data_IF_509119610972
#
_entry.id   IF_509119610972
#
_cell.length_a   1.000
_cell.length_b   1.000
_cell.length_c   1.000
_cell.angle_alpha   90.00
_cell.angle_beta   90.00
_cell.angle_gamma   90.00
#
_symmetry.space_group_name_H-M   'P 1'
#
loop_
_entity.id
_entity.type
_entity.pdbx_description
1 polymer ?
#
# COMPACT_ATOMS: atom_id res chain seq x y z
N UNK A 1 13.92 -41.71 10.50
CA UNK A 1 14.71 -41.12 11.33
C UNK A 1 13.83 -39.74 11.47
N UNK A 2 13.41 -39.29 13.00
CA UNK A 2 12.48 -37.93 13.42
C UNK A 2 12.93 -36.84 12.79
N UNK A 3 12.78 -36.33 11.62
CA UNK A 3 13.66 -35.17 11.60
C UNK A 3 12.39 -33.82 12.71
N UNK A 4 14.02 -33.12 12.84
CA UNK A 4 13.42 -32.41 13.96
C UNK A 4 12.71 -30.89 13.08
N UNK A 5 11.89 -30.56 13.96
CA UNK A 5 10.72 -29.20 13.40
C UNK A 5 11.70 -28.09 13.35
N UNK A 6 11.23 -26.83 12.91
CA UNK A 6 11.77 -25.97 12.39
C UNK A 6 11.83 -24.94 14.08
N UNK A 7 11.39 -25.25 14.49
CA UNK A 7 10.94 -24.48 15.73
C UNK A 7 12.14 -25.37 16.86
N UNK A 8 11.94 -26.28 16.59
CA UNK A 8 12.81 -27.21 17.64
C UNK A 8 14.29 -27.06 17.51
N UNK A 9 14.54 -26.91 16.09
CA UNK A 9 15.78 -26.28 15.79
C UNK A 9 15.98 -24.61 15.82
N UNK A 10 15.29 -23.90 16.11
CA UNK A 10 14.74 -22.69 16.41
C UNK A 10 16.04 -22.67 18.06
N UNK A 11 14.56 -23.29 18.60
CA UNK A 11 14.72 -23.09 20.24
C UNK A 11 16.52 -23.93 20.70
N UNK A 12 16.89 -25.11 20.35
CA UNK A 12 17.81 -25.60 20.34
C UNK A 12 19.52 -24.75 20.13
N UNK A 13 18.96 -23.91 18.68
CA UNK A 13 19.86 -22.71 18.64
C UNK A 13 19.94 -21.52 19.95
N UNK A 14 18.80 -21.30 20.10
CA UNK A 14 18.82 -20.13 21.20
C UNK A 14 19.50 -20.27 22.16
N UNK A 15 19.01 -21.47 23.22
CA UNK A 15 19.63 -21.65 24.38
C UNK A 15 20.83 -22.51 24.04
N UNK A 16 21.38 -22.97 22.89
CA UNK A 16 23.24 -22.94 22.87
C UNK A 16 24.10 -21.81 22.57
N UNK A 17 23.44 -20.59 21.75
CA UNK A 17 23.54 -19.45 22.02
C UNK A 17 23.82 -18.88 23.10
N UNK A 18 23.27 -18.87 24.16
CA UNK A 18 23.32 -18.27 25.09
C UNK A 18 23.94 -18.15 26.51
N UNK A 19 24.69 -19.73 26.47
CA UNK A 19 26.16 -19.94 27.31
C UNK A 19 27.32 -19.64 26.48
N UNK A 20 28.28 -19.23 27.33
CA UNK A 20 29.64 -18.90 26.88
C UNK A 20 30.35 -19.97 26.65
N UNK A 21 29.71 -20.52 27.68
CA UNK A 21 30.94 -21.78 28.04
C UNK A 21 30.76 -22.90 26.85
N UNK A 22 29.46 -23.71 26.58
CA UNK A 22 29.11 -23.82 25.44
C UNK A 22 29.41 -23.18 24.29
N UNK A 23 29.09 -22.14 23.93
CA UNK A 23 29.43 -21.39 22.96
C UNK A 23 31.52 -21.76 22.96
N UNK A 24 32.20 -21.55 23.63
CA UNK A 24 33.75 -21.79 23.36
C UNK A 24 34.07 -23.43 22.96
N UNK A 25 32.87 -24.32 23.68
CA UNK A 25 33.10 -25.24 23.40
C UNK A 25 32.80 -25.71 22.03
N UNK A 26 31.95 -25.73 21.47
CA UNK A 26 31.77 -25.73 20.20
C UNK A 26 32.78 -24.69 19.23
N UNK A 27 33.25 -23.32 19.63
CA UNK A 27 33.93 -22.37 18.79
C UNK A 27 35.29 -23.40 18.76
N UNK A 28 35.96 -24.59 19.75
CA UNK A 28 37.22 -24.75 19.70
C UNK A 28 36.86 -26.12 18.43
N UNK A 29 35.85 -26.85 17.90
CA UNK A 29 35.58 -27.97 16.85
C UNK A 29 35.49 -27.24 15.55
N UNK A 30 35.61 -26.07 15.37
CA UNK A 30 35.46 -25.12 14.16
C UNK A 30 36.65 -24.43 13.68
N UNK A 31 37.27 -24.08 12.40
CA UNK A 31 37.92 -23.11 12.03
C UNK A 31 38.15 -21.97 12.28
N UNK A 32 39.16 -21.07 12.17
CA UNK A 32 39.31 -19.96 12.65
C UNK A 32 38.64 -18.99 11.70
N UNK A 33 38.40 -19.48 11.04
CA UNK A 33 38.28 -18.53 9.56
C UNK A 33 36.44 -19.01 9.42
N UNK A 34 36.12 -19.93 9.92
CA UNK A 34 34.85 -20.22 9.89
C UNK A 34 33.86 -19.13 10.98
N UNK A 35 35.16 -19.46 11.80
CA UNK A 35 34.48 -18.23 13.33
C UNK A 35 34.34 -16.56 13.06
N UNK A 36 35.32 -16.21 12.16
CA UNK A 36 35.54 -14.92 11.59
C UNK A 36 34.36 -14.40 10.97
N UNK A 37 33.95 -15.35 9.62
CA UNK A 37 32.79 -15.52 8.93
C UNK A 37 31.72 -15.02 9.38
N UNK A 38 31.18 -16.08 10.94
CA UNK A 38 29.82 -15.97 11.89
C UNK A 38 29.84 -15.34 12.63
N UNK A 39 30.77 -14.39 12.77
CA UNK A 39 31.36 -12.58 13.53
C UNK A 39 30.37 -12.01 12.74
N UNK A 40 31.20 -11.98 11.49
CA UNK A 40 31.03 -10.89 10.96
C UNK A 40 29.36 -10.88 10.46
N UNK A 41 28.68 -11.77 9.99
CA UNK A 41 27.48 -12.59 9.84
C UNK A 41 26.42 -11.83 11.34
N UNK A 42 26.87 -12.26 12.49
CA UNK A 42 25.98 -11.83 13.72
C UNK A 42 26.13 -10.31 13.82
N UNK A 43 27.68 -9.43 13.60
CA UNK A 43 27.63 -8.28 14.06
C UNK A 43 26.77 -7.66 12.66
N UNK A 44 26.62 -8.02 11.55
CA UNK A 44 25.79 -7.61 10.16
C UNK A 44 24.33 -7.61 10.94
N UNK A 45 24.02 -8.82 11.42
CA UNK A 45 22.43 -8.61 12.11
C UNK A 45 22.33 -7.77 13.11
N UNK A 46 23.30 -7.91 14.15
CA UNK A 46 23.32 -7.10 15.79
C UNK A 46 22.45 -5.19 14.97
N UNK A 47 23.32 -5.11 13.66
CA UNK A 47 23.64 -3.95 13.24
C UNK A 47 22.27 -3.02 12.55
N UNK A 48 21.36 -4.46 12.16
CA UNK A 48 20.27 -4.13 11.39
C UNK A 48 19.67 -4.24 12.27
N UNK A 49 19.43 -5.00 13.16
CA UNK A 49 18.60 -4.61 14.87
C UNK A 49 18.91 -3.42 15.57
N UNK A 50 19.85 -3.20 15.90
CA UNK A 50 20.23 -1.72 16.30
C UNK A 50 19.29 -0.51 15.77
N UNK A 51 19.55 -0.47 14.43
CA UNK A 51 18.90 0.43 13.29
C UNK A 51 17.35 0.42 13.48
N UNK A 52 16.66 -0.51 13.36
CA UNK A 52 15.39 -0.69 13.73
C UNK A 52 14.76 -0.65 14.87
N UNK A 53 15.69 -0.66 15.79
CA UNK A 53 15.00 -0.43 17.74
C UNK A 53 15.34 1.22 17.63
N UNK A 54 16.36 1.92 17.12
CA UNK A 54 16.42 2.64 17.08
C UNK A 54 15.15 4.06 16.43
N UNK A 55 15.27 3.38 15.23
CA UNK A 55 14.10 4.13 14.16
C UNK A 55 12.75 3.75 15.13
N UNK A 56 12.60 2.56 16.14
CA UNK A 56 11.17 2.43 16.70
C UNK A 56 11.61 3.61 17.89
N UNK A 57 12.37 3.77 18.41
CA UNK A 57 12.46 4.36 19.77
C UNK A 57 12.19 5.77 18.99
N UNK A 58 13.09 6.56 17.85
CA UNK A 58 12.31 8.27 17.15
C UNK A 58 11.24 8.26 17.21
N UNK A 59 10.24 6.81 16.35
CA UNK A 59 8.89 7.02 16.40
C UNK A 59 8.09 7.07 17.12
N UNK A 60 8.16 6.45 18.43
CA UNK A 60 7.66 6.13 19.55
C UNK A 60 8.17 7.84 20.48
N UNK A 61 8.97 7.80 20.45
CA UNK A 61 9.22 9.83 20.94
C UNK A 61 8.82 10.59 20.05
N UNK A 62 8.94 11.07 18.80
CA UNK A 62 7.89 11.92 17.80
C UNK A 62 6.13 11.39 18.42
N UNK A 63 5.83 10.91 18.70
CA UNK A 63 5.14 10.46 18.93
C UNK A 63 4.66 10.69 20.57
N UNK A 64 5.25 10.85 21.13
CA UNK A 64 5.38 10.90 22.88
C UNK A 64 5.19 12.72 22.62
N UNK A 65 6.34 13.31 21.75
CA UNK A 65 6.52 14.74 22.07
C UNK A 65 5.48 15.14 20.80
N UNK A 66 4.49 14.77 19.94
CA UNK A 66 3.43 15.21 19.43
C UNK A 66 2.50 15.01 20.57
N UNK A 67 2.25 13.59 21.45
CA UNK A 67 1.02 13.85 22.55
C UNK A 67 1.23 15.22 23.55
N UNK A 68 2.41 15.18 23.88
CA UNK A 68 2.74 16.16 25.51
C UNK A 68 2.28 17.60 24.51
N UNK A 69 2.52 17.82 23.54
CA UNK A 69 2.34 19.09 22.39
C UNK A 69 0.73 19.40 22.25
N UNK A 70 0.13 18.17 21.92
CA UNK A 70 -1.28 18.63 22.43
C UNK A 70 -1.93 18.53 23.62
N UNK A 71 -1.67 17.27 24.79
CA UNK A 71 -2.01 18.20 25.67
C UNK A 71 -1.67 19.39 26.44
N UNK A 72 -0.44 19.57 25.94
CA UNK A 72 -0.54 21.54 25.95
C UNK A 72 -1.03 22.46 25.53
N UNK A 73 -1.35 22.43 24.49
CA UNK A 73 -2.12 22.78 23.65
C UNK A 73 -3.82 23.11 24.35
N UNK A 74 -3.84 21.72 24.69
CA UNK A 74 -5.59 21.78 25.42
C UNK A 74 -5.53 22.55 26.99
N UNK A 75 -4.27 22.20 27.52
CA UNK A 75 -4.42 23.56 29.04
C UNK A 75 -4.36 24.62 28.24
N UNK A 76 -3.86 25.17 27.63
CA UNK A 76 -3.69 26.15 26.70
C UNK A 76 -5.47 27.43 26.47
N UNK A 77 -6.34 26.22 26.02
CA UNK A 77 -6.96 26.44 25.47
C UNK A 77 -8.34 26.69 26.97
N UNK A 78 -7.78 25.91 27.61
CA UNK A 78 -8.27 26.09 29.23
C UNK A 78 -9.53 24.68 29.73
N UNK A 79 -9.06 23.73 28.51
CA UNK A 79 -10.12 22.57 28.86
C UNK A 79 -8.94 21.36 29.16
N UNK A 80 -9.44 20.37 30.15
CA UNK A 80 -8.83 19.76 30.86
C UNK A 80 -8.98 18.34 29.55
N UNK A 81 -7.59 17.67 29.59
CA UNK A 81 -7.73 16.99 28.35
C UNK A 81 -8.58 15.45 28.85
N UNK A 82 -9.05 14.94 30.59
CA UNK A 82 -10.16 14.12 30.68
C UNK A 82 -11.19 14.64 30.47
N UNK A 83 -11.98 15.42 30.40
CA UNK A 83 -12.92 16.14 29.86
C UNK A 83 -13.75 16.23 28.46
N UNK A 84 -12.53 16.32 27.33
CA UNK A 84 -12.53 16.48 26.08
C UNK A 84 -13.04 15.13 25.62
N UNK A 85 -14.58 14.68 25.13
CA UNK A 85 -14.91 14.11 24.22
C UNK A 85 -15.14 14.72 22.89
N UNK A 86 -14.35 13.77 22.30
CA UNK A 86 -14.59 13.48 20.75
C UNK A 86 -15.78 12.75 20.49
N UNK A 87 -16.75 13.68 19.93
CA UNK A 87 -17.84 13.94 19.52
C UNK A 87 -17.99 12.73 18.12
N UNK A 88 -17.78 11.20 17.99
CA UNK A 88 -17.86 10.77 17.10
C UNK A 88 -18.92 10.65 15.52
N UNK A 89 -19.63 12.13 15.65
CA UNK A 89 -20.30 12.26 14.58
C UNK A 89 -20.04 12.79 13.35
N UNK A 90 -18.64 12.74 13.49
CA UNK A 90 -17.87 13.01 12.34
C UNK A 90 -16.88 12.62 11.76
N UNK A 91 -16.79 11.13 12.00
CA UNK A 91 -16.27 10.41 11.79
C UNK A 91 -17.01 9.35 10.17
N UNK A 92 -16.82 10.30 9.18
CA UNK A 92 -16.85 9.72 7.52
C UNK A 92 -15.65 8.45 7.58
N UNK A 93 -16.16 7.28 7.85
CA UNK A 93 -15.92 5.93 6.84
C UNK A 93 -13.89 6.20 6.69
N UNK A 94 -13.09 5.76 8.01
CA UNK A 94 -11.70 5.91 7.67
C UNK A 94 -11.83 3.87 8.74
N UNK A 95 -12.78 2.73 8.19
CA UNK A 95 -12.19 1.53 8.15
C UNK A 95 -13.16 0.74 7.20
N UNK A 96 -11.89 0.67 6.14
CA UNK A 96 -12.74 -0.27 5.12
C UNK A 96 -11.12 -0.60 5.12
N UNK A 97 -10.69 -2.17 5.28
CA UNK A 97 -9.63 -2.67 5.29
C UNK A 97 -9.21 -2.91 3.42
N UNK A 98 -8.66 -2.96 2.70
CA UNK A 98 -8.35 -3.13 1.38
C UNK A 98 -9.54 -3.34 0.53
N UNK A 99 -9.50 -2.57 -0.35
CA UNK A 99 -10.23 -2.54 -1.52
C UNK A 99 -8.90 -2.13 -2.32
N UNK A 100 -7.88 -2.77 -2.94
CA UNK A 100 -7.20 -2.14 -4.15
C UNK A 100 -8.08 -1.18 -4.88
N UNK A 101 -7.51 0.25 -5.49
CA UNK A 101 -8.46 0.67 -6.46
C UNK A 101 -8.36 0.08 -7.71
N UNK A 102 -9.76 0.46 -7.78
CA UNK A 102 -9.72 -0.59 -9.48
C UNK A 102 -9.11 0.39 -10.68
N UNK A 103 -8.22 0.12 -11.22
CA UNK A 103 -7.19 0.82 -11.86
C UNK A 103 -8.49 1.23 -12.91
N UNK A 104 -8.14 2.66 -13.37
CA UNK A 104 -9.01 3.54 -14.50
C UNK A 104 -8.59 2.72 -15.29
N UNK A 105 -9.88 2.59 -16.26
CA UNK A 105 -9.90 2.11 -17.61
C UNK A 105 -9.32 2.64 -18.77
N UNK A 106 -8.56 1.65 -19.31
CA UNK A 106 -7.37 2.44 -20.50
C UNK A 106 -8.22 2.87 -22.32
N UNK A 107 -9.08 1.77 -22.05
CA UNK A 107 -9.74 1.93 -23.82
C UNK A 107 -11.35 2.18 -23.73
N UNK A 108 -11.74 2.80 -24.47
CA UNK A 108 -13.27 2.88 -24.70
C UNK A 108 -13.91 2.62 -25.74
N UNK A 109 -14.57 1.83 -26.18
CA UNK A 109 -15.27 1.39 -27.41
C UNK A 109 -17.17 1.05 -27.65
N UNK A 110 -16.96 1.16 -28.91
CA UNK A 110 -18.64 1.19 -29.05
C UNK A 110 -18.44 -0.49 -29.39
N UNK A 111 -19.77 -1.37 -28.69
CA UNK A 111 -19.76 -2.51 -29.29
C UNK A 111 -20.83 -2.98 -30.58
N UNK A 112 -19.87 -3.46 -31.66
CA UNK A 112 -20.66 -3.35 -33.10
C UNK A 112 -22.09 -4.21 -33.16
N UNK A 113 -22.27 -5.06 -32.38
CA UNK A 113 -23.94 -5.83 -32.05
C UNK A 113 -24.64 -5.35 -31.70
N UNK A 114 -24.11 -4.62 -29.94
CA UNK A 114 -25.25 -3.60 -29.00
C UNK A 114 -25.01 -2.55 -29.08
N UNK A 115 -24.08 -1.86 -29.60
CA UNK A 115 -24.60 -0.44 -29.27
C UNK A 115 -24.12 -0.11 -28.36
N UNK A 116 -23.74 -0.52 -27.57
CA UNK A 116 -23.09 0.18 -25.87
C UNK A 116 -21.76 0.30 -25.92
N UNK A 117 -21.51 1.40 -25.42
CA UNK A 117 -20.40 2.03 -25.07
C UNK A 117 -19.85 1.46 -23.65
N UNK A 118 -19.00 0.56 -23.96
CA UNK A 118 -18.02 -0.30 -23.06
C UNK A 118 -16.43 0.14 -22.71
N UNK A 119 -16.01 0.06 -22.02
CA UNK A 119 -14.57 0.62 -21.13
C UNK A 119 -13.47 -0.89 -20.93
N UNK A 120 -12.23 -0.70 -21.17
CA UNK A 120 -11.27 -1.90 -20.85
C UNK A 120 -10.07 -1.31 -19.92
N UNK A 121 -9.97 -2.42 -19.05
CA UNK A 121 -8.78 -1.52 -18.22
C UNK A 121 -7.25 -2.29 -19.41
N UNK A 122 -7.15 -2.73 -20.01
CA UNK A 122 -5.65 -3.28 -20.93
C UNK A 122 -5.55 -4.45 -20.33
N UNK A 123 -6.22 -4.80 -18.93
CA UNK A 123 -5.09 -6.16 -17.77
C UNK A 123 -6.14 -7.75 -18.21
N UNK A 124 -5.97 -8.23 -18.58
CA UNK A 124 -6.57 -9.60 -18.78
C UNK A 124 -7.13 -9.92 -19.95
N UNK A 125 -8.02 -11.07 -20.24
CA UNK A 125 -9.00 -11.35 -21.55
C UNK A 125 -9.42 -9.98 -22.11
N UNK A 126 -9.30 -9.68 -23.30
CA UNK A 126 -10.14 -8.41 -24.21
C UNK A 126 -11.79 -8.57 -24.30
N UNK A 127 -12.32 -7.51 -24.29
CA UNK A 127 -13.79 -8.09 -24.21
C UNK A 127 -14.17 -8.03 -25.65
N UNK A 128 -15.31 -9.04 -26.09
CA UNK A 128 -15.38 -9.69 -27.30
C UNK A 128 -16.06 -8.10 -28.68
N UNK A 129 -16.36 -7.24 -27.97
CA UNK A 129 -16.58 -5.98 -28.85
C UNK A 129 -15.24 -5.39 -29.38
N UNK A 130 -14.36 -5.10 -28.12
CA UNK A 130 -13.16 -4.81 -29.00
C UNK A 130 -12.31 -5.73 -29.84
N UNK A 131 -12.22 -7.11 -29.49
CA UNK A 131 -11.48 -7.81 -30.23
C UNK A 131 -12.52 -7.99 -32.04
N UNK A 132 -13.43 -7.96 -31.91
CA UNK A 132 -14.54 -7.89 -32.90
C UNK A 132 -13.77 -6.40 -33.74
N UNK A 133 -14.29 -5.26 -33.13
CA UNK A 133 -12.97 -4.33 -33.99
C UNK A 133 -11.96 -4.07 -34.36
N UNK A 134 -10.88 -5.07 -33.88
CA UNK A 134 -10.00 -5.55 -34.16
C UNK A 134 -9.96 -5.93 -35.38
N UNK A 135 -10.82 -7.06 -35.47
CA UNK A 135 -10.77 -8.61 -36.39
C UNK A 135 -10.81 -7.41 -37.70
N UNK A 136 -11.98 -6.81 -37.35
CA UNK A 136 -12.70 -5.95 -38.58
C UNK A 136 -11.08 -4.77 -38.78
N UNK A 137 -10.32 -4.84 -38.84
CA UNK A 137 -9.18 -3.95 -39.16
C UNK A 137 -8.97 -2.64 -38.40
N UNK A 138 -9.40 -2.47 -37.34
CA UNK A 138 -9.37 -1.44 -36.44
C UNK A 138 -8.25 -1.65 -35.32
N UNK A 139 -7.06 -0.33 -35.14
CA UNK A 139 -6.46 0.09 -34.61
C UNK A 139 -6.44 -0.52 -32.94
N UNK A 140 -6.11 -0.78 -31.89
CA UNK A 140 -6.46 -1.00 -30.74
C UNK A 140 -6.46 0.79 -29.96
N UNK A 141 -5.07 1.66 -30.51
CA UNK A 141 -4.93 2.87 -29.87
C UNK A 141 -6.02 3.79 -30.34
N UNK A 142 -6.38 3.35 -31.63
CA UNK A 142 -8.19 4.12 -31.75
C UNK A 142 -8.70 4.42 -30.60
N UNK A 143 -9.05 3.27 -29.45
CA UNK A 143 -9.89 3.17 -28.41
C UNK A 143 -9.11 4.10 -27.19
N UNK A 144 -8.21 3.94 -27.21
CA UNK A 144 -7.45 4.72 -25.86
C UNK A 144 -8.00 5.86 -25.56
N UNK A 145 -7.94 5.91 -24.57
CA UNK A 145 -8.99 6.63 -23.26
C UNK A 145 -7.41 7.84 -23.27
N UNK A 146 -7.14 8.64 -24.17
CA UNK A 146 -6.15 9.46 -23.82
C UNK A 146 -6.85 11.10 -22.65
N UNK A 147 -6.04 11.02 -21.59
CA UNK A 147 -6.97 11.52 -20.83
C UNK A 147 -7.16 13.22 -21.27
N UNK A 148 -6.96 14.08 -22.30
CA UNK A 148 -6.24 14.93 -22.72
C UNK A 148 -7.93 15.46 -23.76
N UNK A 149 -8.17 14.22 -24.74
CA UNK A 149 -9.45 14.06 -25.65
C UNK A 149 -10.54 13.75 -24.86
N UNK A 150 -10.79 13.41 -23.96
CA UNK A 150 -11.99 13.22 -23.03
C UNK A 150 -12.65 14.45 -22.69
N UNK A 151 -11.57 15.24 -21.60
CA UNK A 151 -12.18 16.43 -21.14
C UNK A 151 -12.96 17.11 -22.39
N UNK A 152 -12.73 17.30 -23.27
CA UNK A 152 -13.77 17.94 -24.52
C UNK A 152 -14.90 17.55 -24.95
N UNK A 153 -14.87 16.31 -24.98
CA UNK A 153 -15.86 15.63 -25.85
C UNK A 153 -17.38 15.67 -24.34
N UNK A 154 -16.69 15.30 -23.08
CA UNK A 154 -17.38 15.87 -22.16
C UNK A 154 -17.59 16.91 -21.97
N UNK A 155 -17.21 18.11 -22.32
CA UNK A 155 -17.53 19.67 -22.68
C UNK A 155 -18.70 19.79 -23.69
N UNK A 156 -18.05 19.14 -25.26
CA UNK A 156 -19.16 19.10 -26.11
C UNK A 156 -20.58 18.95 -25.59
N UNK A 157 -20.58 17.58 -24.81
CA UNK A 157 -21.82 17.14 -24.87
C UNK A 157 -22.56 17.45 -23.59
N UNK A 158 -22.15 18.26 -22.61
CA UNK A 158 -22.54 19.46 -21.47
C UNK A 158 -22.97 20.38 -22.39
N UNK A 159 -22.41 21.09 -23.01
CA UNK A 159 -22.54 22.60 -24.32
C UNK A 159 -23.76 22.19 -24.99
N UNK A 160 -23.88 20.57 -26.03
CA UNK A 160 -25.20 20.46 -26.66
C UNK A 160 -26.41 20.12 -25.77
N UNK A 161 -26.21 19.90 -24.32
CA UNK A 161 -27.29 19.56 -23.48
C UNK A 161 -27.67 21.06 -23.30
N UNK A 162 -27.14 22.09 -22.97
CA UNK A 162 -27.18 23.32 -22.42
C UNK A 162 -27.93 24.34 -23.41
N UNK A 163 -27.39 23.62 -24.71
CA UNK A 163 -28.23 24.43 -26.15
C UNK A 163 -29.85 24.13 -26.41
N UNK A 164 -30.20 22.78 -25.89
CA UNK A 164 -31.52 23.01 -26.15
C UNK A 164 -32.77 23.16 -25.16
N UNK A 165 -32.28 24.29 -24.01
CA UNK A 165 -33.04 24.85 -23.10
C UNK A 165 -33.03 26.11 -23.56
N UNK A 166 -34.40 26.55 -24.22
CA UNK A 166 -34.82 27.85 -24.63
C UNK A 166 -35.15 28.35 -22.99
N UNK A 167 -34.26 29.72 -22.95
CA UNK A 167 -34.23 30.08 -21.44
C UNK A 167 -35.74 31.18 -21.85
N UNK A 168 -36.70 30.55 -20.87
CA UNK A 168 -38.05 30.86 -20.52
C UNK A 168 -37.46 31.63 -19.24
N UNK A 169 -36.93 32.52 -19.18
CA UNK A 169 -37.45 34.02 -18.06
C UNK A 169 -36.88 35.25 -18.64
N UNK A 170 -38.30 36.24 -19.12
CA UNK A 170 -37.97 37.54 -19.32
C UNK A 170 -39.57 37.60 -20.10
#
# INVERSE_FOLDING_TARGET
>A
MTELTREEKYRITSESLTGLTELRKFAKTKNFEWLENLASQLNSIVEEKREEFELQKLELQEIEEKRLKALRFIEELGLNPETIHISAFESIDTKSKGKKAKSAPKYRFTHPESGKTETWTGVGRMKKGLQQLIEAGHSLDEFLIDKVSHAKDDIKEAEKLFENHPSSLG
#
